data_IF_308246434916
#
_entry.id   IF_308246434916
#
_cell.length_a   1.000
_cell.length_b   1.000
_cell.length_c   1.000
_cell.angle_alpha   90.00
_cell.angle_beta   90.00
_cell.angle_gamma   90.00
#
_symmetry.space_group_name_H-M   'P 1'
#
loop_
_entity.id
_entity.type
_entity.pdbx_description
1 polymer ?
#
# COMPACT_ATOMS: atom_id res chain seq x y z
N UNK A 1 21.54 12.81 1.58
CA UNK A 1 21.65 11.85 2.53
C UNK A 1 21.03 11.86 3.75
N UNK A 2 22.47 11.86 4.69
CA UNK A 2 22.28 12.70 6.43
C UNK A 2 21.10 13.43 7.07
N UNK A 3 20.64 14.54 5.80
CA UNK A 3 19.49 15.41 6.08
C UNK A 3 17.97 14.18 6.54
N UNK A 4 17.83 13.56 5.14
CA UNK A 4 16.95 12.53 4.84
C UNK A 4 16.89 11.75 5.88
N UNK A 5 17.38 10.80 6.48
CA UNK A 5 17.54 10.13 7.37
C UNK A 5 17.24 10.80 8.62
N UNK A 6 17.69 12.29 8.96
CA UNK A 6 17.70 12.50 10.24
C UNK A 6 16.03 13.03 10.08
N UNK A 7 15.18 13.41 9.09
CA UNK A 7 14.09 13.77 8.85
C UNK A 7 13.38 13.02 8.96
N UNK A 8 13.36 11.18 8.09
CA UNK A 8 13.16 9.85 8.30
C UNK A 8 12.80 10.29 9.77
N UNK A 9 13.98 9.84 10.67
CA UNK A 9 14.45 9.40 12.38
C UNK A 9 12.62 10.90 13.49
N UNK A 10 13.32 11.85 13.06
CA UNK A 10 12.38 12.76 13.34
C UNK A 10 11.08 12.78 13.71
N UNK A 11 10.52 12.52 12.24
CA UNK A 11 9.35 12.36 11.76
C UNK A 11 8.61 10.99 12.62
N UNK A 12 9.91 9.99 12.73
CA UNK A 12 9.29 8.52 13.17
C UNK A 12 9.46 8.57 14.83
N UNK A 13 10.06 9.36 15.52
CA UNK A 13 10.75 9.30 16.95
C UNK A 13 9.42 8.91 17.79
N UNK A 14 8.05 9.19 17.50
CA UNK A 14 7.25 8.47 18.38
C UNK A 14 6.15 7.44 17.68
N UNK A 15 6.47 6.69 16.73
CA UNK A 15 6.66 5.25 15.79
C UNK A 15 6.65 4.17 16.96
N UNK A 16 5.57 3.61 16.56
CA UNK A 16 5.53 2.18 17.98
C UNK A 16 6.07 1.06 16.99
N UNK A 17 6.29 1.25 16.08
CA UNK A 17 7.24 -0.01 15.44
C UNK A 17 8.72 0.69 14.60
N UNK A 18 9.31 -0.22 15.11
CA UNK A 18 10.58 0.96 14.11
C UNK A 18 10.77 0.38 12.92
N UNK A 19 11.46 0.93 12.04
CA UNK A 19 11.57 1.07 10.54
C UNK A 19 13.10 0.53 10.45
N UNK A 20 13.30 -0.30 9.49
CA UNK A 20 14.39 -1.05 9.22
C UNK A 20 15.57 -0.40 8.57
N UNK A 21 16.50 0.59 9.52
CA UNK A 21 17.50 1.63 9.21
C UNK A 21 18.28 1.18 8.34
N UNK A 22 19.07 0.06 8.29
CA UNK A 22 19.63 -0.42 6.89
C UNK A 22 18.74 -0.23 5.47
N UNK A 23 17.83 -1.02 5.59
CA UNK A 23 17.16 -0.77 4.30
C UNK A 23 16.41 0.47 3.93
N UNK A 24 16.54 1.19 5.11
CA UNK A 24 15.94 2.41 4.67
C UNK A 24 16.87 2.67 3.84
N UNK A 25 18.29 3.33 4.37
CA UNK A 25 19.54 3.66 4.06
C UNK A 25 19.93 3.22 3.02
N UNK A 26 19.82 2.11 2.36
CA UNK A 26 19.91 1.26 1.12
C UNK A 26 18.47 2.27 -0.10
N UNK A 27 17.66 2.00 0.18
CA UNK A 27 16.68 2.58 -1.04
C UNK A 27 16.71 4.08 -0.77
N UNK A 28 17.47 4.88 0.17
CA UNK A 28 17.86 6.19 -0.15
C UNK A 28 18.69 6.46 -0.96
N UNK A 29 20.00 5.60 -0.79
CA UNK A 29 20.78 5.55 -1.81
C UNK A 29 21.04 5.43 -3.13
N UNK A 30 19.88 4.55 -3.47
CA UNK A 30 19.42 3.79 -5.02
C UNK A 30 18.20 4.88 -5.70
N UNK A 31 17.81 5.55 -4.82
CA UNK A 31 16.35 6.51 -4.82
C UNK A 31 16.63 7.72 -6.29
N UNK A 32 17.67 8.45 -5.90
CA UNK A 32 18.25 9.01 -7.09
C UNK A 32 18.40 8.59 -8.47
N UNK A 33 19.58 7.34 -8.32
CA UNK A 33 19.47 6.28 -10.15
C UNK A 33 18.08 5.67 -10.41
N UNK A 34 17.85 5.58 -9.80
CA UNK A 34 16.08 4.97 -9.60
C UNK A 34 15.24 5.62 -10.19
N UNK A 35 15.09 7.03 -9.98
CA UNK A 35 14.08 8.28 -10.90
C UNK A 35 14.62 8.41 -12.11
N UNK A 36 16.05 8.54 -11.98
CA UNK A 36 16.71 8.74 -13.66
C UNK A 36 16.03 8.11 -14.50
N UNK A 37 16.64 6.75 -13.90
CA UNK A 37 16.58 5.18 -14.78
C UNK A 37 14.45 5.64 -15.22
N UNK A 38 14.27 5.72 -14.36
CA UNK A 38 12.67 5.69 -14.76
C UNK A 38 11.79 7.10 -15.37
N UNK A 39 13.11 7.85 -15.31
CA UNK A 39 12.13 9.08 -16.36
C UNK A 39 12.56 9.13 -17.60
N UNK A 40 13.83 8.26 -17.76
CA UNK A 40 14.48 7.51 -18.79
C UNK A 40 13.45 6.93 -19.67
N UNK A 41 13.17 6.50 -18.87
CA UNK A 41 12.09 5.28 -19.67
C UNK A 41 11.03 5.51 -19.80
N UNK A 42 9.87 6.64 -18.92
CA UNK A 42 8.92 7.15 -19.31
C UNK A 42 8.94 8.17 -20.84
N UNK A 43 10.49 8.58 -20.60
CA UNK A 43 11.02 9.80 -21.77
C UNK A 43 9.75 11.37 -20.94
N UNK A 44 9.27 11.16 -19.52
CA UNK A 44 8.53 12.05 -18.92
C UNK A 44 9.48 13.28 -18.53
N UNK A 45 8.21 14.56 -18.75
CA UNK A 45 8.64 15.90 -17.90
C UNK A 45 8.97 15.62 -16.24
N UNK A 46 10.11 16.13 -16.17
CA UNK A 46 10.00 16.03 -14.86
C UNK A 46 9.53 17.43 -13.73
N UNK A 47 8.95 17.28 -13.25
CA UNK A 47 8.28 18.49 -12.06
C UNK A 47 8.63 19.17 -10.57
N UNK A 48 9.37 19.86 -10.10
CA UNK A 48 9.76 19.59 -8.49
C UNK A 48 8.59 20.68 -7.73
N UNK A 49 8.48 19.68 -6.72
CA UNK A 49 6.96 20.01 -5.91
C UNK A 49 7.85 21.28 -4.48
N UNK A 50 8.79 20.66 -3.74
CA UNK A 50 9.78 21.20 -3.41
C UNK A 50 10.87 21.00 -3.55
N UNK A 51 11.82 22.04 -3.08
CA UNK A 51 13.50 21.93 -2.78
C UNK A 51 14.31 21.89 -1.84
N UNK A 52 13.32 22.01 -0.94
CA UNK A 52 14.25 22.47 0.38
C UNK A 52 12.97 21.93 1.46
N UNK A 53 12.94 21.26 2.36
CA UNK A 53 14.38 20.75 3.10
C UNK A 53 15.01 19.13 2.15
N UNK A 54 14.12 18.70 1.58
CA UNK A 54 14.23 17.80 0.70
C UNK A 54 13.23 17.75 -0.67
N UNK A 55 14.62 17.50 -1.68
CA UNK A 55 13.93 17.47 -3.06
C UNK A 55 12.82 16.35 -3.46
N UNK A 56 11.39 17.07 -3.55
CA UNK A 56 10.00 16.17 -3.98
C UNK A 56 9.88 17.12 -5.54
N UNK A 57 10.13 15.42 -6.28
CA UNK A 57 9.86 15.83 -7.94
C UNK A 57 8.98 14.38 -7.71
N UNK A 58 8.38 14.69 -9.27
CA UNK A 58 7.89 13.87 -9.72
C UNK A 58 7.88 14.08 -11.29
N UNK A 59 7.52 12.93 -12.14
CA UNK A 59 7.95 12.99 -13.61
C UNK A 59 6.37 11.86 -14.25
N UNK A 60 5.64 11.12 -13.59
CA UNK A 60 4.34 10.78 -14.10
C UNK A 60 3.29 10.06 -12.83
N UNK A 61 2.29 9.67 -13.59
CA UNK A 61 1.44 8.89 -12.60
C UNK A 61 1.84 7.33 -12.66
N UNK A 62 1.32 6.65 -12.20
CA UNK A 62 1.43 5.20 -11.72
C UNK A 62 1.25 4.31 -12.84
N UNK A 63 0.00 4.84 -13.73
CA UNK A 63 -0.71 4.15 -14.72
C UNK A 63 0.46 3.98 -15.91
N UNK A 64 0.43 4.95 -16.34
CA UNK A 64 1.81 5.45 -17.42
C UNK A 64 2.89 4.73 -17.13
N UNK A 65 3.21 4.63 -15.87
CA UNK A 65 4.92 4.16 -15.66
C UNK A 65 4.21 2.33 -15.84
N UNK A 66 3.24 1.85 -14.87
CA UNK A 66 2.84 0.63 -15.60
C UNK A 66 2.89 0.04 -17.09
N UNK A 67 2.37 0.80 -17.35
CA UNK A 67 2.81 0.79 -19.42
C UNK A 67 4.02 0.35 -19.83
N UNK A 68 4.57 1.53 -19.66
CA UNK A 68 6.02 2.08 -20.05
C UNK A 68 7.00 0.76 -19.24
N UNK A 69 6.67 0.20 -18.34
CA UNK A 69 7.05 -0.92 -17.42
C UNK A 69 6.45 -2.27 -18.88
N UNK A 70 5.87 -2.37 -18.28
CA UNK A 70 5.17 -3.12 -19.82
C UNK A 70 5.58 -3.80 -20.85
N UNK A 71 5.56 -2.56 -21.87
CA UNK A 71 6.58 -2.30 -23.06
C UNK A 71 7.80 -2.83 -23.13
N UNK A 72 8.41 -2.29 -22.03
CA UNK A 72 10.26 -2.05 -22.07
C UNK A 72 10.30 -3.88 -21.79
N UNK A 73 9.71 -4.57 -20.45
CA UNK A 73 9.32 -6.52 -20.48
C UNK A 73 9.19 -6.77 -21.52
N UNK A 74 8.30 -6.36 -22.54
CA UNK A 74 8.26 -7.35 -23.94
C UNK A 74 9.29 -7.04 -25.20
N UNK A 75 9.69 -5.81 -25.30
CA UNK A 75 10.73 -5.42 -25.94
C UNK A 75 11.89 -6.20 -25.52
N UNK A 76 12.28 -6.37 -24.41
CA UNK A 76 12.97 -7.48 -23.89
C UNK A 76 13.05 -8.74 -23.59
N UNK A 77 12.11 -9.02 -24.41
CA UNK A 77 12.32 -10.50 -24.54
C UNK A 77 11.26 -11.06 -23.44
N UNK A 78 10.84 -10.38 -22.21
CA UNK A 78 10.07 -10.78 -21.31
C UNK A 78 8.14 -11.19 -21.32
N UNK A 79 8.11 -12.10 -21.15
CA UNK A 79 6.53 -12.46 -21.18
C UNK A 79 5.47 -12.29 -20.42
N UNK A 80 4.31 -12.10 -20.16
CA UNK A 80 3.38 -12.32 -19.23
C UNK A 80 2.21 -13.17 -19.18
N UNK A 81 2.23 -13.64 -18.25
CA UNK A 81 1.00 -14.94 -17.61
C UNK A 81 0.20 -14.12 -17.14
N UNK A 82 -1.01 -13.62 -17.96
CA UNK A 82 -2.23 -13.05 -17.14
C UNK A 82 -2.79 -14.02 -16.64
N UNK A 83 -4.11 -13.55 -15.68
CA UNK A 83 -5.06 -14.91 -15.51
C UNK A 83 -4.81 -16.25 -14.95
N UNK A 84 -3.41 -15.31 -14.38
CA UNK A 84 -2.51 -17.29 -13.82
C UNK A 84 -1.83 -16.80 -12.77
N UNK A 85 -2.56 -17.62 -11.94
CA UNK A 85 -2.33 -17.57 -10.17
C UNK A 85 -1.18 -18.43 -9.68
N UNK A 86 -0.21 -17.81 -9.56
CA UNK A 86 1.11 -18.99 -8.59
C UNK A 86 0.37 -19.82 -7.22
N UNK A 87 -0.04 -20.86 -7.00
CA UNK A 87 -0.34 -21.75 -5.79
C UNK A 87 0.53 -22.15 -5.10
N UNK A 88 1.45 -22.56 -5.55
CA UNK A 88 2.94 -23.07 -4.61
C UNK A 88 4.33 -22.58 -5.47
N UNK A 89 5.39 -22.19 -4.52
CA UNK A 89 6.67 -22.29 -5.01
C UNK A 89 7.14 -23.39 -4.58
N UNK A 90 8.23 -23.65 -5.79
CA UNK A 90 8.90 -25.23 -5.50
C UNK A 90 10.15 -24.92 -5.30
N UNK A 91 10.59 -25.97 -3.88
CA UNK A 91 11.68 -26.12 -3.81
C UNK A 91 12.11 -26.77 -2.89
N UNK A 92 13.53 -27.32 -2.49
CA UNK A 92 13.93 -28.29 -1.79
C UNK A 92 14.39 -27.95 -0.49
N UNK A 93 13.70 -26.82 0.02
CA UNK A 93 14.23 -25.92 1.81
C UNK A 93 15.19 -25.76 1.56
N UNK A 94 16.39 -25.86 0.28
CA UNK A 94 17.60 -24.87 0.29
C UNK A 94 17.48 -23.88 -1.10
N UNK A 95 16.98 -24.42 -2.19
CA UNK A 95 16.91 -23.53 -3.43
C UNK A 95 15.48 -23.75 -3.72
N UNK A 96 14.87 -22.79 -4.85
CA UNK A 96 13.72 -22.57 -5.73
C UNK A 96 14.49 -23.27 -6.90
N UNK A 97 13.06 -23.96 -7.35
CA UNK A 97 13.69 -25.01 -8.41
C UNK A 97 12.32 -24.35 -10.01
N UNK A 98 10.98 -23.75 -9.33
CA UNK A 98 10.28 -23.25 -9.75
C UNK A 98 8.76 -22.94 -8.97
N UNK A 99 7.55 -23.03 -9.84
CA UNK A 99 6.49 -22.62 -9.61
C UNK A 99 5.45 -23.23 -9.91
N UNK A 100 4.44 -23.97 -9.24
CA UNK A 100 2.86 -24.20 -9.79
C UNK A 100 2.16 -23.20 -10.02
N UNK A 101 1.06 -22.99 -11.14
CA UNK A 101 0.72 -21.85 -11.81
C UNK A 101 -1.03 -22.43 -12.20
N UNK A 102 -1.64 -21.65 -11.72
CA UNK A 102 -2.97 -22.25 -11.72
C UNK A 102 -4.39 -21.21 -12.37
N UNK A 103 -4.31 -21.21 -14.32
CA UNK A 103 -5.24 -20.62 -14.94
C UNK A 103 -6.65 -21.45 -14.79
N UNK A 104 -7.82 -20.79 -15.95
CA UNK A 104 -9.03 -21.18 -16.38
C UNK A 104 -8.54 -22.45 -17.33
N UNK A 105 -7.01 -22.84 -17.85
CA UNK A 105 -7.22 -24.49 -18.79
C UNK A 105 -6.64 -25.12 -17.48
N UNK A 106 -5.89 -25.28 -16.59
CA UNK A 106 -5.67 -25.83 -15.75
C UNK A 106 -3.81 -25.54 -14.84
N UNK A 107 -3.70 -26.64 -14.47
CA UNK A 107 -2.79 -26.61 -13.61
C UNK A 107 -1.30 -27.15 -14.10
N UNK A 108 -0.35 -25.81 -14.42
CA UNK A 108 0.73 -26.12 -14.69
C UNK A 108 2.23 -25.66 -14.37
N UNK A 109 3.24 -26.40 -14.15
CA UNK A 109 4.49 -25.79 -13.40
C UNK A 109 5.58 -24.97 -14.42
N UNK A 110 6.28 -23.87 -14.18
CA UNK A 110 7.53 -23.47 -14.54
C UNK A 110 8.42 -23.44 -14.12
N UNK A 111 9.45 -24.27 -14.49
CA UNK A 111 10.57 -24.18 -13.82
C UNK A 111 11.48 -23.44 -13.92
N UNK A 112 12.23 -22.77 -13.03
CA UNK A 112 12.85 -21.56 -12.61
C UNK A 112 14.32 -21.80 -12.15
N UNK A 113 15.17 -21.25 -12.68
CA UNK A 113 16.69 -21.28 -11.30
C UNK A 113 16.24 -20.19 -9.87
N UNK A 114 15.46 -19.16 -10.33
CA UNK A 114 15.50 -17.85 -9.62
C UNK A 114 14.05 -17.36 -9.38
N UNK A 115 13.19 -17.19 -8.56
CA UNK A 115 12.05 -16.14 -7.99
C UNK A 115 12.05 -15.33 -7.44
N UNK A 116 11.28 -14.19 -7.87
CA UNK A 116 11.40 -12.99 -6.98
C UNK A 116 9.49 -12.69 -6.91
N UNK A 117 9.63 -12.18 -5.83
CA UNK A 117 8.36 -12.49 -5.04
C UNK A 117 8.27 -10.56 -5.49
N UNK A 118 7.19 -10.68 -5.97
CA UNK A 118 6.30 -8.79 -6.13
C UNK A 118 5.34 -9.04 -5.75
N UNK A 119 4.48 -9.43 -5.07
CA UNK A 119 2.93 -9.74 -5.05
C UNK A 119 1.84 -8.68 -4.54
N UNK A 120 2.88 -7.69 -4.09
CA UNK A 120 2.42 -6.45 -3.10
C UNK A 120 1.67 -6.92 -1.96
N UNK A 121 0.65 -5.72 -0.93
CA UNK A 121 0.32 -6.08 0.18
C UNK A 121 -0.82 -6.79 0.52
N UNK A 122 -1.52 -6.80 1.21
CA UNK A 122 -2.68 -7.45 1.96
C UNK A 122 -3.50 -6.39 2.47
N UNK A 123 -3.72 -4.82 1.74
CA UNK A 123 -4.54 -3.98 2.40
C UNK A 123 -6.07 -3.55 1.93
N UNK A 124 -6.42 -5.34 0.69
CA UNK A 124 -7.86 -5.39 0.40
C UNK A 124 -8.92 -6.23 1.10
N UNK A 125 -7.41 -7.75 1.38
CA UNK A 125 -8.30 -8.38 2.14
C UNK A 125 -8.12 -7.89 4.02
N UNK A 126 -9.77 -7.39 4.23
CA UNK A 126 -10.30 -7.03 5.77
C UNK A 126 -9.81 -7.89 6.71
N UNK A 127 -10.13 -9.28 7.15
CA UNK A 127 -10.43 -9.70 8.24
C UNK A 127 -9.47 -10.96 8.85
N UNK A 128 -8.36 -11.56 8.19
CA UNK A 128 -7.15 -11.95 9.17
C UNK A 128 -6.37 -11.55 9.49
N UNK A 129 -5.67 -10.82 8.29
CA UNK A 129 -4.62 -9.99 8.44
C UNK A 129 -4.10 -8.67 9.12
N UNK A 130 -5.41 -8.06 8.61
CA UNK A 130 -5.47 -6.71 8.77
C UNK A 130 -6.06 -6.73 10.40
N UNK A 131 -6.65 -7.34 10.72
CA UNK A 131 -7.44 -7.53 12.11
C UNK A 131 -6.30 -7.62 13.49
N UNK A 132 -5.43 -8.52 12.86
CA UNK A 132 -4.26 -8.80 13.65
C UNK A 132 -3.22 -7.73 13.74
N UNK A 133 -3.02 -7.00 12.82
CA UNK A 133 -2.16 -6.10 12.54
C UNK A 133 -2.66 -4.41 12.96
N UNK A 134 -3.90 -4.53 13.15
CA UNK A 134 -4.87 -2.90 13.73
C UNK A 134 -6.35 -3.31 14.22
N UNK A 135 -6.57 -3.99 15.39
CA UNK A 135 -7.98 -4.36 15.35
C UNK A 135 -8.67 -3.42 15.37
N UNK A 136 -8.67 -2.18 15.23
CA UNK A 136 -9.67 -1.18 15.62
C UNK A 136 -10.01 -0.81 14.20
N UNK A 137 -9.40 -1.52 13.39
CA UNK A 137 -9.93 -1.41 11.67
C UNK A 137 -11.34 -2.23 11.52
N UNK A 138 -11.43 -3.21 12.23
CA UNK A 138 -12.55 -3.91 12.46
C UNK A 138 -13.72 -2.81 12.62
N UNK A 139 -13.56 -2.15 13.34
CA UNK A 139 -14.71 -0.86 14.20
C UNK A 139 -15.05 0.17 13.23
N UNK A 140 -14.10 0.38 12.23
CA UNK A 140 -14.30 1.51 10.99
C UNK A 140 -14.85 1.38 9.69
N UNK A 141 -15.46 2.10 9.05
CA UNK A 141 -15.20 2.08 7.24
C UNK A 141 -14.06 2.66 6.87
N UNK A 142 -13.51 2.10 6.38
CA UNK A 142 -12.33 2.82 5.03
C UNK A 142 -12.90 2.63 4.09
N UNK A 143 -12.42 3.93 3.53
CA UNK A 143 -12.05 4.17 1.55
C UNK A 143 -11.04 3.44 1.37
N UNK A 144 -11.40 2.05 0.68
CA UNK A 144 -10.29 1.22 0.30
C UNK A 144 -9.69 1.74 -0.80
N UNK A 145 -8.36 2.11 -1.03
CA UNK A 145 -7.68 2.64 -2.75
C UNK A 145 -6.93 1.68 -2.77
N UNK A 146 -6.49 0.50 -2.33
CA UNK A 146 -6.15 -0.72 -2.52
C UNK A 146 -6.92 -1.40 -3.63
N UNK A 147 -6.14 -2.05 -4.64
CA UNK A 147 -6.39 -2.93 -5.91
C UNK A 147 -7.16 -3.98 -5.35
N UNK A 148 -8.15 -4.51 -5.82
CA UNK A 148 -9.14 -5.90 -5.24
C UNK A 148 -8.18 -7.09 -5.49
N UNK A 149 -6.87 -6.76 -5.63
CA UNK A 149 -6.13 -8.13 -6.07
C UNK A 149 -4.89 -8.09 -4.78
N UNK A 150 -4.85 -7.03 -4.08
CA UNK A 150 -3.89 -6.56 -2.90
C UNK A 150 -4.71 -7.66 -1.66
N UNK A 151 -4.73 -8.90 -1.88
CA UNK A 151 -5.22 -9.96 -1.12
C UNK A 151 -4.11 -10.78 -0.16
N UNK A 152 -2.74 -10.55 0.01
CA UNK A 152 -2.12 -10.70 0.64
C UNK A 152 -1.80 -12.38 0.75
N UNK A 153 -1.93 -13.04 -0.86
CA UNK A 153 -1.94 -14.33 -0.57
C UNK A 153 -0.49 -14.85 -0.66
N UNK A 154 0.57 -13.68 -1.92
CA UNK A 154 1.93 -13.85 -1.43
C UNK A 154 2.13 -14.21 0.20
N UNK A 155 2.05 -14.01 0.60
CA UNK A 155 2.37 -13.83 2.12
C UNK A 155 2.04 -15.62 2.88
N UNK A 156 1.35 -15.85 2.35
CA UNK A 156 0.83 -17.79 2.31
C UNK A 156 2.01 -18.87 1.19
N UNK A 157 2.35 -17.66 0.11
CA UNK A 157 3.40 -18.90 -0.38
C UNK A 157 4.52 -18.50 0.42
N UNK A 158 4.97 -17.56 1.11
CA UNK A 158 6.45 -17.34 1.59
C UNK A 158 6.22 -17.87 2.81
N UNK A 159 4.93 -18.04 3.26
CA UNK A 159 4.92 -18.86 5.15
C UNK A 159 5.24 -20.70 4.37
N UNK A 160 4.59 -20.94 3.45
CA UNK A 160 5.03 -22.06 2.72
C UNK A 160 6.00 -22.83 2.68
N UNK A 161 7.44 -21.71 2.57
CA UNK A 161 8.45 -22.16 2.01
C UNK A 161 9.56 -21.53 3.32
N UNK A 162 8.79 -21.16 4.61
CA UNK A 162 9.04 -20.70 5.65
C UNK A 162 10.41 -19.23 5.79
N UNK A 163 9.74 -18.52 4.89
CA UNK A 163 10.51 -17.33 4.77
C UNK A 163 10.23 -16.50 5.98
N UNK A 164 11.38 -15.87 6.47
CA UNK A 164 11.11 -15.14 7.96
C UNK A 164 10.28 -14.14 7.56
N UNK A 165 9.50 -13.28 8.43
CA UNK A 165 9.02 -12.21 8.10
C UNK A 165 9.31 -10.98 8.76
N UNK A 166 9.31 -10.01 9.19
CA UNK A 166 9.87 -8.85 9.83
C UNK A 166 9.00 -8.64 11.45
N UNK A 167 7.39 -8.68 11.11
CA UNK A 167 6.30 -8.64 11.62
C UNK A 167 5.98 -7.34 12.27
N UNK A 168 6.47 -6.47 11.40
CA UNK A 168 6.47 -5.59 11.51
C UNK A 168 5.62 -4.56 10.53
N UNK A 169 4.32 -5.47 10.02
CA UNK A 169 3.31 -5.20 9.08
C UNK A 169 2.47 -3.93 9.55
N UNK A 170 2.62 -3.02 9.03
CA UNK A 170 1.20 -1.76 9.45
C UNK A 170 0.46 -1.69 8.43
N UNK A 171 -1.03 -1.67 9.21
CA UNK A 171 -2.04 -1.45 8.54
C UNK A 171 -1.98 0.31 7.77
N UNK A 172 -1.31 1.04 6.48
CA UNK A 172 -2.31 2.30 5.78
C UNK A 172 -2.98 1.78 5.20
N UNK A 173 -3.96 2.33 5.39
CA UNK A 173 -5.13 2.87 4.70
C UNK A 173 -5.40 4.43 3.90
N UNK A 174 -6.23 4.67 3.25
CA UNK A 174 -6.87 5.67 2.82
C UNK A 174 -7.71 6.48 3.87
N UNK A 175 -8.90 7.28 3.54
CA UNK A 175 -9.58 7.57 4.57
C UNK A 175 -10.56 6.74 4.96
N UNK A 176 -11.15 7.46 6.29
CA UNK A 176 -12.35 7.11 7.07
C UNK A 176 -13.44 7.47 5.78
N UNK A 177 -14.09 6.47 5.24
CA UNK A 177 -15.43 6.31 4.49
C UNK A 177 -16.90 7.19 5.27
N UNK A 178 -16.33 8.17 5.17
CA UNK A 178 -18.04 8.65 5.81
C UNK A 178 -18.81 9.36 4.50
N UNK A 179 -18.64 9.29 2.97
CA UNK A 179 -19.35 9.82 2.23
C UNK A 179 -20.27 8.72 2.18
N UNK A 180 -21.13 7.46 2.88
CA UNK A 180 -22.48 6.82 3.03
C UNK A 180 -23.42 7.28 3.79
N UNK A 181 -22.76 8.25 4.91
CA UNK A 181 -23.86 8.71 6.55
C UNK A 181 -24.10 10.01 5.81
N UNK A 182 -22.91 10.73 5.25
CA UNK A 182 -22.87 12.15 4.88
C UNK A 182 -23.23 12.83 3.69
N UNK A 183 -23.73 11.56 2.50
CA UNK A 183 -23.99 11.60 1.77
C UNK A 183 -22.84 12.58 0.57
N UNK A 184 -21.73 12.21 1.07
CA UNK A 184 -21.15 13.16 0.35
C UNK A 184 -20.74 12.22 -1.07
N UNK A 185 -20.40 13.15 -2.49
CA UNK A 185 -20.18 12.79 -3.38
C UNK A 185 -18.56 13.71 -3.73
N UNK A 186 -18.24 13.14 -4.97
CA UNK A 186 -17.09 13.94 -5.61
C UNK A 186 -17.37 15.67 -5.66
N UNK A 187 -18.36 15.79 -5.92
CA UNK A 187 -19.20 17.65 -5.64
C UNK A 187 -19.01 18.51 -4.72
N UNK A 188 -19.41 17.34 -3.53
CA UNK A 188 -19.72 18.06 -2.29
C UNK A 188 -18.73 17.34 -0.79
N UNK A 189 -17.78 16.99 -1.34
CA UNK A 189 -16.66 16.41 -0.41
C UNK A 189 -16.09 17.78 0.56
N UNK A 190 -16.31 17.99 1.57
CA UNK A 190 -16.07 19.29 2.32
C UNK A 190 -14.84 19.27 3.03
N UNK A 191 -13.78 20.44 3.04
CA UNK A 191 -12.87 20.79 3.57
C UNK A 191 -11.82 20.13 4.75
N UNK A 192 -11.41 18.97 4.64
CA UNK A 192 -11.09 18.57 5.77
C UNK A 192 -10.10 19.14 6.75
N UNK A 193 -9.38 20.34 5.70
CA UNK A 193 -8.33 21.17 6.20
C UNK A 193 -8.08 21.79 7.73
N UNK A 194 -9.67 22.21 7.70
CA UNK A 194 -10.18 23.02 9.06
C UNK A 194 -10.94 22.23 10.22
N UNK A 195 -11.72 20.82 10.03
CA UNK A 195 -11.98 20.29 10.76
C UNK A 195 -11.09 19.95 12.39
N UNK A 196 -12.01 19.25 13.37
CA UNK A 196 -11.89 19.23 14.51
C UNK A 196 -11.70 18.04 14.98
N UNK A 197 -11.36 16.80 15.26
CA UNK A 197 -11.34 15.92 15.83
C UNK A 197 -12.13 15.46 16.92
N UNK A 198 -13.83 14.86 16.76
CA UNK A 198 -14.48 14.92 18.22
C UNK A 198 -14.78 13.67 18.47
N UNK A 199 -14.09 13.17 19.77
CA UNK A 199 -15.03 11.80 19.91
C UNK A 199 -16.20 11.72 20.81
N UNK A 200 -16.50 10.72 20.90
CA UNK A 200 -18.09 10.42 21.39
C UNK A 200 -18.76 10.66 22.11
N UNK A 201 -17.55 11.31 23.55
CA UNK A 201 -18.09 12.01 24.45
C UNK A 201 -17.92 13.62 23.89
N UNK A 202 -17.61 13.91 22.96
CA UNK A 202 -18.04 15.45 22.83
C UNK A 202 -16.08 15.96 23.30
N UNK A 203 -15.20 14.97 23.53
CA UNK A 203 -13.87 15.71 23.30
C UNK A 203 -12.77 15.64 22.60
N UNK A 204 -12.17 16.26 22.53
CA UNK A 204 -10.69 16.29 21.23
C UNK A 204 -9.62 14.85 21.85
N UNK A 205 -9.71 14.66 20.77
CA UNK A 205 -8.49 13.38 21.05
C UNK A 205 -6.97 13.54 19.98
N UNK A 206 -7.12 14.26 19.32
CA UNK A 206 -6.50 14.06 18.46
C UNK A 206 -5.18 15.80 18.26
N UNK A 207 -4.25 16.11 17.63
CA UNK A 207 -3.29 17.13 17.36
C UNK A 207 -3.87 17.20 15.71
N UNK A 208 -4.98 18.54 15.29
CA UNK A 208 -5.43 18.38 13.92
C UNK A 208 -4.44 19.28 13.25
N UNK A 209 -3.36 19.94 13.74
CA UNK A 209 -2.07 20.75 13.08
C UNK A 209 -1.00 20.48 12.95
N UNK A 210 -0.01 20.40 11.92
CA UNK A 210 -0.10 20.91 10.83
C UNK A 210 -1.46 19.86 10.09
N UNK A 211 -1.80 20.67 9.35
CA UNK A 211 -3.17 19.29 8.65
C UNK A 211 -2.53 18.63 7.96
N UNK A 212 -2.46 17.14 8.04
CA UNK A 212 -1.90 15.94 7.44
C UNK A 212 -2.88 14.84 7.53
N UNK A 213 -3.85 14.99 6.26
CA UNK A 213 -4.36 13.95 6.06
C UNK A 213 -4.47 12.40 6.62
N UNK A 214 -3.55 11.92 6.13
CA UNK A 214 -3.00 10.47 6.59
C UNK A 214 -2.86 10.60 8.24
N UNK A 215 -2.43 11.15 9.23
CA UNK A 215 -2.37 11.18 10.35
C UNK A 215 -3.41 11.64 11.32
N UNK A 216 -4.31 12.45 10.90
CA UNK A 216 -5.56 12.93 11.00
C UNK A 216 -6.69 11.94 11.11
N UNK A 217 -6.95 10.27 9.95
CA UNK A 217 -6.98 9.49 9.60
C UNK A 217 -6.27 8.54 10.63
N UNK A 218 -5.18 8.67 10.74
CA UNK A 218 -4.39 7.30 11.51
C UNK A 218 -5.14 7.55 12.81
N UNK A 219 -5.17 8.84 13.50
CA UNK A 219 -5.70 8.72 14.22
C UNK A 219 -7.31 8.75 14.80
N UNK A 220 -7.96 8.73 14.11
CA UNK A 220 -9.06 7.71 13.90
C UNK A 220 -9.61 6.37 13.91
N UNK A 221 -8.69 6.10 12.97
CA UNK A 221 -8.34 4.57 13.05
C UNK A 221 -8.19 3.96 14.24
N UNK A 222 -6.99 4.75 15.06
CA UNK A 222 -6.41 4.54 16.30
C UNK A 222 -7.87 4.47 17.76
N UNK A 223 -8.33 5.56 17.63
CA UNK A 223 -9.47 5.56 18.71
C UNK A 223 -10.56 4.76 18.20
N UNK A 224 -10.56 4.17 17.14
CA UNK A 224 -11.78 2.87 16.86
C UNK A 224 -13.47 2.92 17.23
N UNK A 225 -13.43 4.58 17.22
CA UNK A 225 -15.16 4.60 18.14
C UNK A 225 -15.99 3.47 16.78
N UNK A 226 -16.72 2.84 17.50
CA UNK A 226 -18.31 2.41 16.52
C UNK A 226 -18.76 3.61 15.65
N UNK A 227 -19.23 4.47 16.09
CA UNK A 227 -19.72 6.03 14.88
C UNK A 227 -19.18 5.65 14.06
N UNK A 228 -17.70 5.76 13.84
CA UNK A 228 -17.20 5.86 12.37
C UNK A 228 -17.83 4.16 11.82
N UNK A 229 -18.40 3.32 11.99
CA UNK A 229 -19.24 1.92 12.04
C UNK A 229 -20.25 2.47 11.47
N UNK A 230 -20.81 2.02 10.08
CA UNK A 230 -22.18 2.06 9.56
C UNK A 230 -22.82 0.31 10.30
N UNK A 231 -23.95 0.74 10.61
CA UNK A 231 -25.00 0.23 11.36
C UNK A 231 -26.32 -0.12 9.76
N UNK A 232 -26.08 -1.07 9.29
CA UNK A 232 -27.35 -1.94 7.87
C UNK A 232 -25.60 -2.31 7.11
N UNK A 233 -26.57 -3.73 6.15
CA UNK A 233 -25.70 -4.25 5.61
C UNK A 233 -26.38 -4.38 3.94
N UNK A 234 -26.70 -2.98 3.43
CA UNK A 234 -26.91 -3.39 1.95
C UNK A 234 -27.12 -1.84 1.31
N UNK A 235 -25.76 -1.60 0.68
CA UNK A 235 -25.38 -0.03 -0.23
C UNK A 235 -24.47 -0.25 -1.06
N UNK A 236 -24.05 -1.18 -2.22
CA UNK A 236 -23.26 -1.37 -3.17
C UNK A 236 -22.63 0.62 -3.52
N UNK A 237 -21.49 0.52 -3.08
CA UNK A 237 -20.44 1.91 -3.45
C UNK A 237 -20.86 1.84 -5.20
N UNK A 238 -21.00 2.87 -5.44
CA UNK A 238 -21.06 3.34 -6.46
C UNK A 238 -19.67 3.60 -7.35
N UNK A 239 -18.58 2.59 -7.34
CA UNK A 239 -16.92 2.94 -8.04
C UNK A 239 -16.79 1.73 -8.64
N UNK A 240 -17.72 0.28 -8.53
CA UNK A 240 -17.54 -0.26 -9.85
C UNK A 240 -18.53 -0.77 -10.17
N UNK A 241 -19.21 -0.93 -11.61
CA UNK A 241 -19.86 -0.88 -12.56
C UNK A 241 -20.96 -2.01 -11.57
N UNK A 242 -22.33 -2.29 -11.63
CA UNK A 242 -22.91 -3.45 -11.04
C UNK A 242 -23.24 -4.36 -12.56
#
# INVERSE_FOLDING_TARGET
>A
MIRLLNFVDHVNKNATKEHDQKFLKQLLEESGKTFDDLVALTNSQVSIFSDSPIIIANFTNGAHLAEMLANYIKEHGGGFYLNSRVTKIIDDGTKVSGLQVRNSAGEFTISAKAVVIATGGASYEKDDLLNKVTPSVAKVHVFNEASPANTGDGYSLLKAVNAEFSNNDVYKNGTIDFAPQLFITWNTVPDYSKTMLIGENGKRFSNEAPYNFLNLTTEMYKHGSEKYRRKSPSICTCQFNC
#
